data_IF_385514420974
#
_entry.id   IF_385514420974
#
_cell.length_a   1.000
_cell.length_b   1.000
_cell.length_c   1.000
_cell.angle_alpha   90.00
_cell.angle_beta   90.00
_cell.angle_gamma   90.00
#
_symmetry.space_group_name_H-M   'P 1'
#
loop_
_entity.id
_entity.type
_entity.pdbx_description
1 polymer ?
#
# COMPACT_ATOMS: atom_id res chain seq x y z
N UNK A 1 6.48 -12.01 4.94
CA UNK A 1 7.89 -12.73 4.53
C UNK A 1 8.39 -11.67 3.18
N UNK A 2 9.56 -10.75 3.14
CA UNK A 2 10.06 -10.69 1.66
C UNK A 2 10.94 -11.85 0.86
N UNK A 3 10.77 -11.74 0.08
CA UNK A 3 11.03 -13.12 -0.86
C UNK A 3 11.32 -12.46 -2.44
N UNK A 4 12.40 -12.67 -3.09
CA UNK A 4 12.93 -12.59 -4.02
C UNK A 4 12.22 -13.40 -5.21
N UNK A 5 11.27 -12.29 -6.05
CA UNK A 5 9.78 -12.53 -7.12
C UNK A 5 10.26 -13.32 -7.88
N UNK A 6 11.40 -13.50 -8.46
CA UNK A 6 12.07 -14.80 -9.31
C UNK A 6 11.81 -15.68 -9.41
N UNK A 7 12.20 -16.11 -8.04
CA UNK A 7 12.45 -17.24 -7.17
C UNK A 7 11.35 -17.99 -6.91
N UNK A 8 10.83 -17.41 -6.59
CA UNK A 8 9.04 -16.98 -5.56
C UNK A 8 7.64 -17.01 -6.42
N UNK A 9 7.60 -16.50 -7.83
CA UNK A 9 6.77 -16.19 -8.57
C UNK A 9 5.51 -17.36 -8.89
N UNK A 10 5.90 -18.57 -8.93
CA UNK A 10 5.16 -19.64 -9.03
C UNK A 10 4.20 -20.10 -7.56
N UNK A 11 5.24 -19.74 -6.33
CA UNK A 11 4.40 -20.01 -5.21
C UNK A 11 3.76 -18.50 -4.81
N UNK A 12 4.07 -17.80 -5.14
CA UNK A 12 2.66 -16.26 -4.98
C UNK A 12 1.85 -16.41 -5.96
N UNK A 13 2.17 -17.04 -6.99
CA UNK A 13 0.87 -17.01 -7.82
C UNK A 13 -0.03 -18.43 -7.03
N UNK A 14 0.43 -19.57 -6.86
CA UNK A 14 -0.14 -20.34 -6.10
C UNK A 14 -0.79 -19.67 -4.72
N UNK A 15 -0.16 -19.37 -4.27
CA UNK A 15 -0.93 -18.42 -2.67
C UNK A 15 -2.23 -17.47 -3.33
N UNK A 16 -1.80 -16.56 -4.16
CA UNK A 16 -2.86 -15.84 -4.49
C UNK A 16 -4.19 -16.77 -5.22
N UNK A 17 -4.25 -17.99 -5.95
CA UNK A 17 -5.19 -18.67 -6.15
C UNK A 17 -5.99 -19.54 -4.99
N UNK A 18 -5.49 -19.19 -4.42
CA UNK A 18 -6.00 -20.37 -2.70
C UNK A 18 -6.33 -19.39 -1.69
N UNK A 19 -6.23 -18.32 -1.86
CA UNK A 19 -7.37 -17.07 -1.02
C UNK A 19 -8.51 -16.97 -1.20
N UNK A 20 -8.96 -17.19 0.32
CA UNK A 20 -10.37 -17.18 0.10
C UNK A 20 -10.75 -15.74 0.25
N UNK A 21 -11.66 -15.64 0.30
CA UNK A 21 -12.47 -14.08 0.26
C UNK A 21 -13.33 -13.79 1.71
N UNK A 22 -12.64 -12.97 2.80
CA UNK A 22 -12.89 -12.74 3.76
C UNK A 22 -14.09 -11.58 4.24
N UNK A 23 -14.65 -11.33 4.80
CA UNK A 23 -15.71 -10.56 5.37
C UNK A 23 -14.86 -9.17 6.14
N UNK A 24 -14.75 -8.05 5.49
CA UNK A 24 -13.78 -6.80 5.86
C UNK A 24 -12.75 -6.60 5.05
N UNK A 25 -12.15 -5.22 5.69
CA UNK A 25 -11.16 -4.66 4.43
C UNK A 25 -10.25 -3.88 5.63
N UNK A 26 -9.17 -4.82 6.08
CA UNK A 26 -8.81 -4.01 7.09
C UNK A 26 -7.19 -2.83 6.91
N UNK A 27 -7.78 -2.09 5.60
CA UNK A 27 -7.28 -1.37 5.18
C UNK A 27 -5.97 -0.78 5.57
N UNK A 28 -6.13 0.09 6.73
CA UNK A 28 -5.34 0.87 7.70
C UNK A 28 -4.16 0.00 8.18
N UNK A 29 -4.51 -1.59 9.44
CA UNK A 29 -3.69 -2.19 9.53
C UNK A 29 -3.06 -2.81 8.18
N UNK A 30 -3.67 -3.09 7.34
CA UNK A 30 -2.85 -4.15 6.43
C UNK A 30 -1.43 -2.73 5.55
N UNK A 31 -1.95 -1.96 5.37
CA UNK A 31 -0.56 -0.31 5.22
C UNK A 31 0.09 -0.29 6.18
N UNK A 32 -0.37 -0.40 7.35
CA UNK A 32 0.87 -0.12 8.21
C UNK A 32 1.76 -1.45 8.45
N UNK A 33 1.19 -2.73 8.39
CA UNK A 33 1.88 -3.44 8.86
C UNK A 33 3.17 -4.26 7.06
N UNK A 34 2.36 -3.32 6.28
CA UNK A 34 3.64 -3.50 4.88
C UNK A 34 4.44 -2.13 5.16
N UNK A 35 4.43 -1.43 5.75
CA UNK A 35 5.18 -0.12 5.75
C UNK A 35 6.58 -0.81 6.69
N UNK A 36 5.83 -1.27 8.12
CA UNK A 36 6.85 -1.55 8.96
C UNK A 36 7.98 -2.78 8.56
N UNK A 37 6.89 -3.73 7.69
CA UNK A 37 7.63 -4.51 6.86
C UNK A 37 8.99 -4.40 6.55
N UNK A 38 8.70 -3.47 5.15
CA UNK A 38 9.95 -2.42 4.64
C UNK A 38 10.23 -1.90 4.95
N UNK A 39 9.92 -1.50 5.77
CA UNK A 39 11.12 -0.64 6.91
C UNK A 39 11.90 -0.99 7.56
N UNK A 40 11.65 -2.29 8.32
CA UNK A 40 12.75 -3.32 9.01
C UNK A 40 13.68 -3.95 8.23
N UNK A 41 13.24 -4.10 7.17
CA UNK A 41 14.44 -4.38 5.72
C UNK A 41 15.09 -3.44 4.62
N UNK A 42 14.71 -2.16 5.21
CA UNK A 42 15.00 -1.03 4.54
C UNK A 42 16.51 -1.28 3.71
N UNK A 43 16.81 -1.02 2.47
CA UNK A 43 18.13 -0.74 2.12
C UNK A 43 18.28 -0.21 1.19
N UNK A 44 19.51 1.11 1.26
CA UNK A 44 19.53 2.34 0.73
C UNK A 44 20.07 2.24 -0.40
N UNK A 45 20.73 0.90 -0.93
CA UNK A 45 20.40 0.97 -2.29
C UNK A 45 19.86 0.28 -3.47
N UNK A 46 18.60 0.17 -2.57
CA UNK A 46 17.32 -0.76 -3.75
C UNK A 46 16.05 0.62 -3.18
N UNK A 47 15.43 0.29 -4.06
CA UNK A 47 13.67 1.48 -4.35
C UNK A 47 13.00 0.25 -3.23
N UNK A 48 12.51 1.02 -1.91
CA UNK A 48 11.96 0.08 -0.92
C UNK A 48 10.50 1.20 -0.80
N UNK A 49 9.61 0.58 -1.25
CA UNK A 49 8.16 0.81 -1.79
C UNK A 49 7.15 -0.16 -1.33
N UNK A 50 5.68 0.23 -0.99
CA UNK A 50 4.70 -0.50 -0.88
C UNK A 50 3.68 -0.20 -2.17
N UNK A 51 3.24 -0.87 -2.74
CA UNK A 51 1.68 -0.84 -3.64
C UNK A 51 0.53 -0.88 -2.97
N UNK A 52 -0.22 -0.38 -2.46
CA UNK A 52 -1.46 -0.23 -1.62
C UNK A 52 -2.74 -0.88 -3.11
N UNK A 53 -3.61 -2.03 -3.19
CA UNK A 53 -4.26 -1.86 -4.19
C UNK A 53 -5.74 -2.16 -3.44
N UNK A 54 -6.61 -1.57 -3.63
CA UNK A 54 -7.77 -1.57 -3.10
C UNK A 54 -9.08 -1.87 -3.67
N UNK A 55 -10.23 -2.26 -3.53
CA UNK A 55 -11.76 -1.62 -4.19
C UNK A 55 -12.28 -1.13 -3.41
N UNK A 56 -12.03 -1.04 -1.87
CA UNK A 56 -13.03 -0.34 -0.62
C UNK A 56 -12.35 0.30 -0.27
N UNK A 57 -12.89 1.02 1.09
CA UNK A 57 -12.87 1.56 2.26
C UNK A 57 -12.53 0.60 3.46
N UNK A 58 -12.12 1.15 4.39
CA UNK A 58 -11.20 0.47 5.34
C UNK A 58 -12.71 0.17 6.50
N UNK A 59 -12.60 -1.49 6.31
CA UNK A 59 -13.98 -2.70 7.39
C UNK A 59 -13.36 -3.24 7.81
N UNK A 60 -12.80 -2.98 8.87
CA UNK A 60 -11.69 -3.68 10.09
C UNK A 60 -12.58 -4.08 11.05
N UNK A 61 -14.19 -3.77 11.42
CA UNK A 61 -14.89 -4.13 12.45
C UNK A 61 -15.83 -3.17 13.31
N UNK A 62 -14.72 -1.89 13.38
CA UNK A 62 -14.95 -1.46 14.19
C UNK A 62 -14.58 -0.01 13.91
N UNK A 63 -16.24 0.77 13.05
CA UNK A 63 -16.07 1.89 11.83
C UNK A 63 -15.88 3.36 13.08
N UNK A 64 -15.82 2.65 14.74
CA UNK A 64 -15.76 4.08 15.35
C UNK A 64 -14.15 4.68 15.83
N UNK A 65 -13.29 3.88 15.16
CA UNK A 65 -11.81 4.06 15.42
C UNK A 65 -10.88 4.22 14.00
N UNK A 66 -11.69 4.30 13.00
CA UNK A 66 -11.53 4.65 11.63
C UNK A 66 -10.65 6.06 11.70
N UNK A 67 -10.91 7.20 12.44
CA UNK A 67 -10.47 7.90 11.87
C UNK A 67 -8.93 8.15 12.71
N UNK A 68 -9.14 7.44 14.05
CA UNK A 68 -8.08 7.45 14.54
C UNK A 68 -6.51 6.48 14.25
N UNK A 69 -7.23 5.45 13.09
CA UNK A 69 -6.04 4.48 12.75
C UNK A 69 -5.71 5.32 11.80
N UNK A 70 -6.66 5.61 10.52
CA UNK A 70 -6.45 7.01 9.96
C UNK A 70 -4.83 8.21 10.07
N UNK A 71 -5.45 8.84 10.59
CA UNK A 71 -4.50 9.73 11.20
C UNK A 71 -3.39 9.01 11.74
N UNK A 72 -3.07 8.15 12.93
CA UNK A 72 -1.82 7.08 13.25
C UNK A 72 -1.10 6.69 11.74
N UNK A 73 -1.64 6.03 11.05
CA UNK A 73 -1.04 5.79 9.65
C UNK A 73 -0.26 6.31 8.84
N UNK A 74 -1.01 7.82 8.91
CA UNK A 74 -0.56 9.18 7.74
C UNK A 74 0.43 9.71 9.00
N UNK A 75 0.79 9.76 10.05
CA UNK A 75 1.41 10.26 10.76
C UNK A 75 2.93 9.36 10.73
N UNK A 76 2.41 8.12 10.54
CA UNK A 76 4.06 7.22 11.10
C UNK A 76 4.42 7.31 9.54
N UNK A 77 3.44 7.46 8.56
CA UNK A 77 4.26 7.55 7.00
C UNK A 77 5.39 8.46 6.82
N UNK A 78 4.61 9.61 7.41
CA UNK A 78 5.62 11.09 7.28
C UNK A 78 6.74 11.51 8.73
N UNK A 79 6.45 10.66 9.31
CA UNK A 79 7.97 10.44 10.14
C UNK A 79 8.84 9.46 10.01
N UNK A 80 8.56 8.33 8.71
CA UNK A 80 9.57 7.42 8.24
C UNK A 80 9.93 8.23 6.98
N UNK A 81 9.52 9.35 6.34
CA UNK A 81 9.99 10.05 4.96
C UNK A 81 10.80 11.02 5.43
N UNK A 82 10.48 12.12 6.73
CA UNK A 82 11.35 13.15 6.90
C UNK A 82 12.51 12.97 8.16
N UNK A 83 13.19 13.51 8.25
CA UNK A 83 14.37 13.93 8.84
C UNK A 83 15.75 13.37 8.47
N UNK A 84 17.16 14.03 9.32
CA UNK A 84 18.54 13.40 8.78
C UNK A 84 18.55 11.74 9.05
N UNK A 85 17.53 11.01 9.36
CA UNK A 85 17.73 9.48 10.04
C UNK A 85 16.87 8.77 9.14
N UNK A 86 15.73 9.87 8.23
CA UNK A 86 14.60 8.91 7.59
C UNK A 86 15.15 8.04 6.92
N UNK A 87 14.35 6.30 7.03
CA UNK A 87 13.87 5.66 6.10
C UNK A 87 13.23 5.45 5.12
N UNK A 88 13.45 6.63 4.48
CA UNK A 88 12.03 6.73 3.31
C UNK A 88 11.63 5.42 2.66
N UNK A 89 10.41 4.96 3.20
CA UNK A 89 9.67 3.91 2.54
C UNK A 89 8.35 4.85 1.71
N UNK A 90 8.12 4.25 0.38
CA UNK A 90 6.80 5.06 -0.50
C UNK A 90 6.14 4.29 -0.68
N UNK A 91 4.58 4.91 -0.34
CA UNK A 91 3.07 3.83 -0.25
C UNK A 91 2.56 4.07 -1.40
N UNK A 92 2.86 3.88 -2.45
CA UNK A 92 2.12 3.99 -3.30
C UNK A 92 0.73 3.45 -3.73
N UNK A 93 -0.66 4.19 -3.71
CA UNK A 93 -1.94 3.78 -3.59
C UNK A 93 -2.73 3.31 -5.01
N UNK A 94 -3.33 2.63 -5.43
CA UNK A 94 -4.43 2.69 -6.47
C UNK A 94 -5.61 2.07 -6.15
N UNK A 95 -6.01 2.84 -6.11
CA UNK A 95 -7.92 2.87 -6.43
C UNK A 95 -8.40 1.71 -7.22
N UNK A 96 -8.95 0.97 -7.03
CA UNK A 96 -9.44 -0.62 -8.22
C UNK A 96 -10.92 -0.02 -8.13
N UNK A 97 -12.05 0.17 -9.18
CA UNK A 97 -12.83 -0.31 -9.27
C UNK A 97 -13.85 1.52 -8.05
N UNK A 98 -14.82 1.25 -8.15
CA UNK A 98 -15.75 2.51 -7.27
C UNK A 98 -16.01 2.57 -6.45
N UNK A 99 -15.96 1.44 -5.21
CA UNK A 99 -15.97 1.57 -3.86
C UNK A 99 -14.46 2.10 -3.21
N UNK A 100 -13.51 2.34 -3.82
CA UNK A 100 -12.12 2.49 -3.14
C UNK A 100 -12.23 4.07 -2.80
N UNK A 101 -12.07 4.49 -1.54
CA UNK A 101 -11.92 6.30 -0.77
C UNK A 101 -10.80 6.83 -1.25
N UNK A 102 -10.83 7.36 -2.79
CA UNK A 102 -9.68 7.97 -3.63
C UNK A 102 -8.69 9.20 -2.86
N UNK A 103 -9.74 9.53 -1.78
CA UNK A 103 -9.12 11.11 -0.95
C UNK A 103 -8.66 10.34 0.36
N UNK A 104 -8.92 9.08 0.79
CA UNK A 104 -8.20 8.54 1.72
C UNK A 104 -6.65 7.83 1.05
N UNK A 105 -6.71 7.20 0.15
CA UNK A 105 -5.81 6.63 -0.55
C UNK A 105 -4.96 7.77 -1.12
N UNK A 106 -5.20 8.87 -1.49
CA UNK A 106 -4.46 10.27 -1.56
C UNK A 106 -3.73 10.46 -0.54
N UNK A 107 -4.47 11.01 0.27
CA UNK A 107 -3.63 11.21 1.94
C UNK A 107 -2.55 10.65 1.95
N UNK A 108 -2.72 8.90 1.81
CA UNK A 108 -1.54 7.81 2.45
C UNK A 108 -0.50 7.75 1.37
N UNK A 109 -0.37 8.49 0.42
CA UNK A 109 0.56 8.43 -0.48
C UNK A 109 1.27 9.60 -0.27
N UNK A 110 0.77 10.53 -0.18
CA UNK A 110 1.04 11.84 -0.08
C UNK A 110 1.56 12.06 1.20
N UNK A 111 1.74 11.33 2.35
CA UNK A 111 2.41 11.23 4.07
C UNK A 111 3.19 10.73 3.76
N UNK A 112 3.77 9.64 2.06
CA UNK A 112 4.86 9.06 2.07
C UNK A 112 5.75 9.46 0.75
N UNK A 113 5.43 10.22 0.12
CA UNK A 113 6.41 11.67 -0.87
C UNK A 113 5.72 9.80 -2.23
N UNK A 114 4.52 9.74 -2.34
CA UNK A 114 4.52 8.88 -3.07
C UNK A 114 2.98 9.16 -4.00
N UNK A 115 2.89 8.50 -4.80
CA UNK A 115 1.51 9.14 -5.24
C UNK A 115 0.14 7.66 -5.35
N UNK A 116 -0.88 8.56 -5.44
CA UNK A 116 -2.71 7.76 -5.52
C UNK A 116 -2.66 7.97 -7.21
N UNK A 117 -2.84 6.64 -7.37
CA UNK A 117 -3.80 6.05 -8.80
C UNK A 117 -5.18 5.85 -8.86
N UNK A 118 -6.08 6.38 -9.59
CA UNK A 118 -7.34 5.87 -9.90
C UNK A 118 -7.20 4.65 -10.98
N UNK A 119 -7.24 4.17 -10.52
CA UNK A 119 -7.77 2.12 -11.93
C UNK A 119 -9.16 2.04 -11.66
N UNK A 120 -10.05 3.01 -11.98
CA UNK A 120 -11.56 2.66 -12.18
C UNK A 120 -11.81 1.52 -13.41
N UNK A 121 -11.10 1.86 -13.84
CA UNK A 121 -11.13 0.80 -15.12
C UNK A 121 -10.24 -0.64 -15.17
N UNK A 122 -10.75 -1.53 -15.02
CA UNK A 122 -10.07 -2.83 -14.60
C UNK A 122 -9.00 -2.88 -16.24
N UNK A 123 -9.17 -2.86 -16.97
CA UNK A 123 -7.90 -2.51 -18.25
C UNK A 123 -6.96 -1.53 -18.17
N UNK A 124 -6.81 -0.97 -17.34
CA UNK A 124 -5.50 0.50 -16.96
C UNK A 124 -5.04 -0.12 -16.14
N UNK A 125 -4.69 -0.99 -15.43
CA UNK A 125 -4.08 -1.48 -14.11
C UNK A 125 -2.41 -1.71 -14.59
N UNK A 126 -2.35 -2.30 -15.58
CA UNK A 126 -1.07 -2.68 -16.48
C UNK A 126 -0.17 -1.10 -16.70
N UNK A 127 -1.18 -0.24 -17.30
CA UNK A 127 -0.59 1.42 -17.34
C UNK A 127 -0.03 2.02 -16.03
N UNK A 128 -0.97 1.60 -14.88
CA UNK A 128 -0.94 2.32 -13.47
C UNK A 128 0.48 1.53 -13.03
N UNK A 129 0.58 -0.04 -12.99
CA UNK A 129 1.58 -0.42 -12.55
C UNK A 129 2.51 0.19 -13.51
N UNK A 130 3.03 0.47 -14.51
CA UNK A 130 3.69 0.86 -15.44
C UNK A 130 4.50 2.11 -15.19
N UNK A 131 3.60 3.37 -14.95
CA UNK A 131 3.35 4.46 -14.03
C UNK A 131 4.26 4.29 -12.80
N UNK A 132 3.86 3.67 -11.62
CA UNK A 132 4.39 3.46 -10.16
C UNK A 132 6.11 3.04 -10.76
N UNK A 133 6.18 1.73 -11.30
CA UNK A 133 7.57 1.79 -11.45
C UNK A 133 8.47 2.78 -12.30
N UNK A 134 7.58 3.39 -13.00
CA UNK A 134 8.38 4.77 -13.86
C UNK A 134 8.40 6.14 -12.60
N UNK A 135 8.21 6.04 -11.67
CA UNK A 135 8.34 7.12 -10.70
C UNK A 135 9.69 6.75 -9.85
N UNK A 136 10.47 5.75 -10.13
CA UNK A 136 11.54 5.16 -9.51
C UNK A 136 12.74 5.96 -9.89
#
# INVERSE_FOLDING_TARGET
EIKELGANAEGLRTALRELRPRNGTPLFGAAEQAFDEIKSGYDPTRINAVILLTDGINEDGDPADDDAQFKALTNKLRAGSEGEAATPVRMFTIAYGEGASTGQLSAIAEASDAAAYDSSDPDAIDRVFTAVVSNF
#
